data_IF_541811967592
#
_entry.id   IF_541811967592
#
_cell.length_a   1.000
_cell.length_b   1.000
_cell.length_c   1.000
_cell.angle_alpha   90.00
_cell.angle_beta   90.00
_cell.angle_gamma   90.00
#
_symmetry.space_group_name_H-M   'P 1'
#
loop_
_entity.id
_entity.type
_entity.pdbx_description
1 polymer ?
#
# COMPACT_ATOMS: atom_id res chain seq x y z
N UNK A 1 7.62 -47.76 -3.20
CA UNK A 1 7.19 -46.53 -4.21
C UNK A 1 6.27 -45.63 -3.74
N UNK A 2 5.43 -46.23 -2.61
CA UNK A 2 3.93 -45.40 -2.49
C UNK A 2 4.34 -44.11 -1.77
N UNK A 3 5.19 -44.50 -0.65
CA UNK A 3 5.64 -43.29 -0.13
C UNK A 3 6.05 -42.38 -0.35
N UNK A 4 6.79 -41.73 -1.18
CA UNK A 4 7.88 -41.10 -1.88
C UNK A 4 7.03 -40.42 -2.17
N UNK A 5 5.82 -40.44 -3.01
CA UNK A 5 4.96 -39.68 -3.83
C UNK A 5 4.18 -38.97 -2.67
N UNK A 6 3.92 -39.10 -1.73
CA UNK A 6 2.74 -38.49 -0.83
C UNK A 6 3.90 -37.68 -0.01
N UNK A 7 5.02 -37.55 -0.02
CA UNK A 7 6.23 -37.15 0.68
C UNK A 7 6.50 -35.51 -0.07
N UNK A 8 6.33 -35.96 -1.44
CA UNK A 8 6.34 -34.84 -2.31
C UNK A 8 5.41 -34.39 -2.82
N UNK A 9 4.22 -34.64 -2.40
CA UNK A 9 3.05 -33.43 -2.45
C UNK A 9 2.69 -32.94 -1.14
N UNK A 10 3.14 -33.63 -0.12
CA UNK A 10 3.01 -32.70 1.20
C UNK A 10 3.81 -31.64 1.25
N UNK A 11 4.95 -32.03 0.95
CA UNK A 11 5.96 -30.89 1.10
C UNK A 11 5.82 -29.47 -0.13
N UNK A 12 5.45 -29.89 -1.19
CA UNK A 12 4.50 -29.01 -2.15
C UNK A 12 3.76 -28.00 -1.74
N UNK A 13 2.75 -28.73 -0.76
CA UNK A 13 1.98 -28.37 -0.49
C UNK A 13 2.30 -27.04 0.46
N UNK A 14 2.99 -27.56 1.46
CA UNK A 14 3.68 -27.02 2.44
C UNK A 14 4.44 -25.46 1.61
N UNK A 15 5.07 -25.79 0.37
CA UNK A 15 5.79 -24.54 -0.07
C UNK A 15 4.90 -23.42 -0.66
N UNK A 16 3.77 -23.76 -0.85
CA UNK A 16 2.56 -22.91 -1.46
C UNK A 16 2.49 -21.93 -0.62
N UNK A 17 1.97 -22.49 0.66
CA UNK A 17 1.10 -21.70 1.94
C UNK A 17 2.15 -20.66 2.46
N UNK A 18 3.64 -21.15 2.00
CA UNK A 18 4.39 -19.98 2.59
C UNK A 18 4.79 -18.55 1.82
N UNK A 19 4.33 -18.97 0.18
CA UNK A 19 4.17 -17.88 -0.50
C UNK A 19 3.05 -16.88 -0.46
N UNK A 20 2.22 -17.51 0.22
CA UNK A 20 0.65 -16.61 0.50
C UNK A 20 0.76 -16.02 1.45
N UNK A 21 1.69 -16.15 2.49
CA UNK A 21 1.80 -14.98 3.86
C UNK A 21 2.87 -13.89 3.56
N UNK A 22 3.91 -13.99 2.42
CA UNK A 22 4.40 -12.77 2.07
C UNK A 22 3.73 -11.63 1.76
N UNK A 23 2.82 -11.23 1.27
CA UNK A 23 2.22 -10.59 0.41
C UNK A 23 1.68 -9.24 1.32
N UNK A 24 1.26 -9.83 2.74
CA UNK A 24 0.57 -8.49 3.88
C UNK A 24 1.43 -7.24 4.39
N UNK A 25 2.73 -7.85 4.13
CA UNK A 25 3.95 -7.34 4.72
C UNK A 25 4.23 -5.78 4.15
N UNK A 26 4.11 -6.18 3.25
CA UNK A 26 3.98 -4.66 1.90
C UNK A 26 3.18 -3.64 1.72
N UNK A 27 1.62 -4.04 3.01
CA UNK A 27 0.20 -2.86 2.29
C UNK A 27 0.03 -2.49 3.69
N UNK A 28 -0.13 -1.02 4.38
CA UNK A 28 -0.69 -0.92 5.28
C UNK A 28 -2.51 -0.60 5.15
N UNK A 29 -2.55 -2.06 5.71
CA UNK A 29 -4.04 -2.57 5.87
C UNK A 29 -4.43 -2.96 7.18
N UNK A 30 -5.46 -2.96 7.09
CA UNK A 30 -6.38 -3.32 8.55
C UNK A 30 -6.41 -4.82 8.66
N UNK A 31 -6.95 -5.32 9.71
CA UNK A 31 -7.11 -6.87 10.00
C UNK A 31 -7.85 -7.64 8.69
N UNK A 32 -9.14 -6.73 7.95
CA UNK A 32 -10.01 -6.99 7.13
C UNK A 32 -9.40 -6.95 5.87
N UNK A 33 -7.82 -6.45 6.04
CA UNK A 33 -7.24 -6.28 4.33
C UNK A 33 -7.22 -5.37 3.75
N UNK A 34 -8.17 -4.56 4.19
CA UNK A 34 -8.21 -2.90 3.78
C UNK A 34 -7.75 -2.20 3.75
N UNK A 35 -7.26 -1.32 2.63
CA UNK A 35 -6.00 -0.69 2.18
C UNK A 35 -6.53 0.59 2.11
N UNK A 36 -5.38 1.65 2.76
CA UNK A 36 -5.97 2.90 2.20
C UNK A 36 -6.98 3.69 3.97
N UNK A 37 -7.47 2.59 4.55
CA UNK A 37 -8.19 2.78 5.64
C UNK A 37 -9.68 2.87 5.18
N UNK A 38 -10.09 1.88 3.68
CA UNK A 38 -10.86 2.33 2.73
C UNK A 38 -11.06 3.77 1.96
N UNK A 39 -10.59 4.39 2.06
CA UNK A 39 -10.57 5.61 0.59
C UNK A 39 -9.91 5.09 -0.74
N UNK A 40 -10.85 5.95 -1.44
CA UNK A 40 -10.61 5.45 -2.75
C UNK A 40 -9.07 5.72 -3.81
N UNK A 41 -8.36 4.43 -3.83
CA UNK A 41 -7.02 4.80 -4.67
C UNK A 41 -7.52 6.15 -5.83
N UNK A 42 -8.48 5.44 -6.55
CA UNK A 42 -8.61 6.58 -8.21
C UNK A 42 -8.73 8.18 -7.52
N UNK A 43 -9.72 8.08 -6.72
CA UNK A 43 -9.82 9.59 -6.04
C UNK A 43 -8.54 10.48 -5.74
N UNK A 44 -7.65 9.40 -5.24
CA UNK A 44 -6.39 10.49 -5.01
C UNK A 44 -5.83 10.63 -6.12
N UNK A 45 -5.21 9.70 -7.46
CA UNK A 45 -4.71 9.80 -8.46
C UNK A 45 -5.47 11.24 -9.33
N UNK A 46 -6.93 10.51 -9.43
CA UNK A 46 -7.19 11.34 -10.70
C UNK A 46 -8.41 12.10 -10.43
N UNK A 47 -8.33 12.62 -9.10
CA UNK A 47 -9.35 13.58 -8.46
C UNK A 47 -8.16 15.01 -7.27
N UNK A 48 -7.03 14.24 -7.00
CA UNK A 48 -6.18 14.72 -6.07
C UNK A 48 -6.85 14.79 -4.69
N UNK A 49 -8.21 14.00 -4.23
CA UNK A 49 -8.85 14.01 -3.18
C UNK A 49 -8.65 12.94 -2.39
N UNK A 50 -8.86 13.12 -0.84
CA UNK A 50 -8.99 12.27 -0.22
C UNK A 50 -10.59 11.93 0.17
N UNK A 51 -11.17 10.39 -0.41
CA UNK A 51 -12.29 10.40 -0.59
C UNK A 51 -12.38 9.13 0.04
N UNK A 52 -13.52 9.06 1.13
CA UNK A 52 -13.87 7.26 1.60
C UNK A 52 -14.69 6.60 0.74
N UNK A 53 -14.11 5.87 0.45
CA UNK A 53 -15.44 4.69 -0.25
C UNK A 53 -16.11 4.03 0.42
N UNK A 54 -16.72 3.05 -0.15
CA UNK A 54 -18.56 2.46 -0.27
C UNK A 54 -17.73 0.71 -0.04
N UNK A 55 -18.05 -0.06 0.48
CA UNK A 55 -17.98 -1.25 0.64
C UNK A 55 -18.86 -1.90 -0.87
N UNK A 56 -19.84 -1.33 -0.52
CA UNK A 56 -20.39 -1.63 -1.81
C UNK A 56 -20.17 -1.99 -3.19
N UNK A 57 -18.73 -0.86 -3.16
CA UNK A 57 -17.85 -0.66 -4.53
C UNK A 57 -16.66 -1.25 -3.72
N UNK A 58 -15.83 -2.20 -4.05
CA UNK A 58 -14.93 -2.85 -3.90
C UNK A 58 -14.23 -3.54 -4.65
N UNK A 59 -13.22 -3.81 -4.85
CA UNK A 59 -12.28 -4.84 -5.23
C UNK A 59 -11.00 -5.66 -4.89
N UNK A 60 -11.12 -6.84 -4.93
CA UNK A 60 -9.84 -7.51 -4.10
C UNK A 60 -8.29 -8.15 -5.52
N UNK A 61 -7.51 -6.92 -4.87
CA UNK A 61 -6.16 -6.99 -5.88
C UNK A 61 -5.05 -7.76 -4.94
N UNK A 62 -4.64 -8.70 -5.22
CA UNK A 62 -3.54 -9.25 -4.47
C UNK A 62 -3.63 -9.18 -3.31
N UNK A 63 -5.20 -9.84 -2.82
CA UNK A 63 -5.41 -9.87 -1.30
C UNK A 63 -5.22 -8.90 -0.59
N UNK A 64 -5.35 -7.92 -1.46
CA UNK A 64 -5.88 -6.54 -0.66
C UNK A 64 -7.59 -5.99 -1.03
N UNK A 65 -8.56 -5.45 0.03
CA UNK A 65 -9.45 -5.24 -0.43
C UNK A 65 -9.34 -3.48 -0.93
N UNK A 66 -9.92 -2.96 -1.51
CA UNK A 66 -10.04 -1.33 -1.86
C UNK A 66 -11.45 -1.12 -2.04
N UNK A 67 -11.46 -0.15 -1.30
CA UNK A 67 -12.76 1.13 -1.56
C UNK A 67 -12.98 2.01 -2.92
N UNK A 68 -14.49 2.03 -2.83
CA UNK A 68 -14.41 2.79 -4.20
C UNK A 68 -15.50 3.81 -3.86
N UNK A 69 -15.91 5.29 -4.22
CA UNK A 69 -16.81 6.27 -4.23
C UNK A 69 -18.28 5.97 -5.07
N UNK A 70 -17.57 5.05 -6.11
CA UNK A 70 -18.82 4.93 -7.13
C UNK A 70 -18.06 3.23 -8.38
N UNK A 71 -19.53 2.89 -8.77
CA UNK A 71 -19.06 1.67 -9.29
C UNK A 71 -17.95 1.88 -10.68
N UNK A 72 -18.12 3.35 -11.49
CA UNK A 72 -17.10 3.96 -12.36
C UNK A 72 -15.82 3.98 -11.69
N UNK A 73 -15.85 4.62 -10.58
CA UNK A 73 -13.94 4.44 -10.00
C UNK A 73 -13.72 2.99 -10.11
N UNK A 74 -14.49 2.19 -9.50
CA UNK A 74 -14.13 0.51 -9.28
C UNK A 74 -13.69 0.35 -10.76
N UNK A 75 -14.55 0.38 -11.48
CA UNK A 75 -14.40 -0.09 -13.19
C UNK A 75 -13.29 0.75 -13.90
N UNK A 76 -12.81 1.63 -13.21
CA UNK A 76 -11.37 2.22 -13.51
C UNK A 76 -10.42 1.50 -12.79
N UNK A 77 -10.02 1.38 -12.17
CA UNK A 77 -9.27 0.73 -10.95
C UNK A 77 -9.01 -0.41 -11.70
N UNK A 78 -10.16 -2.03 -11.80
CA UNK A 78 -10.23 -3.26 -12.25
C UNK A 78 -9.77 -3.13 -13.48
N UNK A 79 -9.33 -1.87 -14.66
CA UNK A 79 -8.90 -2.09 -15.82
C UNK A 79 -7.34 -1.88 -15.44
N UNK A 80 -6.71 -0.82 -14.67
CA UNK A 80 -5.33 -0.80 -14.57
C UNK A 80 -5.27 -0.87 -13.41
N UNK A 81 -5.21 -2.00 -12.19
CA UNK A 81 -4.99 -1.76 -10.73
C UNK A 81 -3.63 -1.11 -10.26
N UNK A 82 -2.47 -1.72 -10.90
CA UNK A 82 -1.55 -0.98 -10.95
C UNK A 82 -0.51 0.18 -10.55
N UNK A 83 -1.72 1.33 -11.79
CA UNK A 83 -1.65 2.54 -11.85
C UNK A 83 -2.44 2.72 -10.39
N UNK A 84 -3.32 2.47 -9.79
CA UNK A 84 -3.76 3.01 -8.44
C UNK A 84 -3.47 2.90 -7.48
N UNK A 85 -2.18 2.04 -7.32
CA UNK A 85 -1.44 1.44 -5.90
C UNK A 85 -0.53 2.61 -5.14
N UNK A 86 -0.88 2.92 -3.97
CA UNK A 86 -0.57 3.98 -3.17
C UNK A 86 1.05 3.32 -3.46
N UNK A 87 1.88 4.81 -3.16
CA UNK A 87 3.62 4.62 -3.68
C UNK A 87 4.05 3.82 -1.53
N UNK A 88 4.91 2.93 -1.58
CA UNK A 88 5.18 2.38 -0.09
C UNK A 88 4.34 1.80 0.08
N UNK A 89 3.28 1.25 -0.45
CA UNK A 89 2.29 0.28 0.31
C UNK A 89 1.06 0.70 1.20
N UNK A 90 1.18 2.49 0.84
CA UNK A 90 0.22 2.99 1.47
C UNK A 90 0.97 3.35 3.02
N UNK A 91 2.31 3.33 3.16
CA UNK A 91 2.75 3.96 4.38
C UNK A 91 2.86 4.65 4.12
N UNK A 92 4.07 5.81 5.24
CA UNK A 92 3.99 7.02 5.67
C UNK A 92 5.21 6.87 4.52
N UNK A 93 5.56 8.17 3.57
CA UNK A 93 6.76 8.21 2.75
C UNK A 93 7.88 9.12 3.48
N UNK A 94 7.67 9.61 4.49
CA UNK A 94 8.67 10.26 4.99
C UNK A 94 9.27 9.19 6.29
N UNK A 95 8.17 8.35 6.81
CA UNK A 95 8.93 7.51 7.37
C UNK A 95 9.54 6.38 6.68
N UNK A 96 9.37 5.78 5.47
CA UNK A 96 10.04 5.17 4.23
C UNK A 96 11.43 5.46 4.56
N UNK A 97 11.54 7.06 4.34
CA UNK A 97 12.83 7.64 4.07
C UNK A 97 13.26 7.86 5.40
N UNK A 98 13.07 7.47 6.34
CA UNK A 98 13.43 7.58 7.80
C UNK A 98 13.92 6.03 8.17
N UNK A 99 13.43 5.05 7.29
CA UNK A 99 13.70 3.67 7.57
C UNK A 99 12.54 3.50 8.49
N UNK A 100 11.54 3.73 8.75
CA UNK A 100 10.49 2.67 9.03
C UNK A 100 9.35 2.97 8.70
N UNK A 101 8.45 1.89 9.11
CA UNK A 101 6.56 2.17 8.50
C UNK A 101 5.91 2.58 9.57
N UNK A 102 5.29 3.74 8.96
CA UNK A 102 4.50 4.06 10.59
C UNK A 102 3.11 4.28 9.33
N UNK A 103 1.91 3.84 10.15
CA UNK A 103 0.41 4.02 9.57
C UNK A 103 0.39 5.45 9.10
N UNK A 104 -0.42 6.10 8.35
CA UNK A 104 -0.87 7.42 7.79
C UNK A 104 -2.34 8.31 8.10
N UNK A 105 -2.03 9.10 8.07
CA UNK A 105 -3.68 9.95 8.14
C UNK A 105 -3.99 10.20 6.36
N UNK A 106 -5.22 9.32 5.96
CA UNK A 106 -5.42 9.27 4.91
C UNK A 106 -5.43 10.86 4.20
N UNK A 107 -5.80 11.97 4.58
CA UNK A 107 -6.40 13.07 4.49
C UNK A 107 -4.49 13.76 4.30
N UNK A 108 -3.70 13.29 4.62
CA UNK A 108 -2.29 13.59 4.38
C UNK A 108 -1.66 13.06 3.18
N UNK A 109 -1.47 13.47 1.63
CA UNK A 109 -1.07 12.83 0.52
C UNK A 109 -0.81 14.60 0.02
N UNK A 110 -0.10 13.26 -1.03
CA UNK A 110 0.14 14.64 -2.01
C UNK A 110 0.30 13.87 -3.28
N UNK A 111 0.00 14.33 -4.55
CA UNK A 111 0.52 13.90 -6.08
C UNK A 111 1.27 14.10 -6.37
N UNK A 112 2.06 13.37 -7.33
CA UNK A 112 3.47 13.94 -8.25
C UNK A 112 3.96 13.03 -8.95
N UNK A 113 3.79 13.12 -10.27
CA UNK A 113 4.01 12.54 -11.11
C UNK A 113 3.63 11.36 -11.42
N UNK A 114 2.44 11.31 -11.52
CA UNK A 114 1.26 9.70 -11.63
C UNK A 114 1.19 8.92 -10.80
N UNK A 115 1.91 9.29 -9.79
CA UNK A 115 1.92 8.24 -8.53
C UNK A 115 1.21 9.55 -7.07
N UNK A 116 1.09 8.63 -5.92
CA UNK A 116 0.88 9.28 -4.69
C UNK A 116 0.94 8.71 -3.54
N UNK A 117 1.74 9.75 -2.55
CA UNK A 117 2.75 9.40 -1.39
C UNK A 117 1.69 9.87 -0.33
N UNK A 118 1.54 9.06 0.70
CA UNK A 118 0.92 9.35 2.17
C UNK A 118 1.46 9.47 3.13
N UNK A 119 1.25 10.39 4.39
CA UNK A 119 2.08 10.97 5.53
C UNK A 119 1.09 10.57 6.63
N UNK A 120 2.46 10.52 7.68
CA UNK A 120 1.83 9.95 8.98
C UNK A 120 1.51 11.86 9.59
N UNK A 121 0.08 11.91 10.16
CA UNK A 121 -0.07 13.38 11.02
C UNK A 121 -0.73 12.68 12.24
N UNK A 122 -0.17 13.08 13.50
CA UNK A 122 -0.81 12.98 14.79
C UNK A 122 -0.16 14.38 15.65
N UNK A 123 -0.82 14.73 16.45
CA UNK A 123 -0.68 15.82 17.38
C UNK A 123 0.79 16.25 17.99
N UNK A 124 2.19 15.73 17.40
CA UNK A 124 3.40 15.80 17.87
C UNK A 124 3.54 16.33 16.36
N UNK A 125 3.40 15.11 15.62
CA UNK A 125 3.94 15.12 13.84
C UNK A 125 3.03 15.55 12.36
N UNK A 126 3.45 16.20 12.05
CA UNK A 126 3.08 16.49 10.44
C UNK A 126 3.74 15.95 9.19
N UNK A 127 3.70 14.57 8.93
CA UNK A 127 5.63 14.16 8.44
C UNK A 127 5.39 14.62 6.96
N UNK A 128 3.99 15.34 6.04
CA UNK A 128 3.90 15.89 4.52
C UNK A 128 4.47 17.19 5.05
N UNK A 129 4.29 17.86 6.17
CA UNK A 129 5.18 19.44 6.31
C UNK A 129 6.70 19.59 6.64
N UNK A 130 7.41 17.87 7.04
CA UNK A 130 8.33 17.38 7.14
C UNK A 130 8.87 17.29 5.59
N UNK A 131 8.11 16.60 4.54
CA UNK A 131 8.48 16.41 3.62
C UNK A 131 8.84 17.56 2.85
N UNK A 132 7.95 18.79 2.78
CA UNK A 132 7.86 20.23 1.80
C UNK A 132 8.56 20.94 2.31
N UNK A 133 9.30 20.45 3.42
CA UNK A 133 10.56 21.80 3.87
C UNK A 133 12.03 21.28 3.47
N UNK A 134 11.65 19.75 2.85
CA UNK A 134 12.98 19.56 2.24
C UNK A 134 13.05 20.21 1.24
N UNK A 135 14.39 20.69 0.58
CA UNK A 135 14.67 20.99 -0.98
C UNK A 135 15.09 20.43 -1.99
N UNK A 136 15.00 18.92 -1.47
CA UNK A 136 15.49 18.24 -2.56
C UNK A 136 14.50 16.33 -2.29
N UNK A 137 13.26 16.89 -3.06
CA UNK A 137 12.33 15.82 -2.82
C UNK A 137 13.08 14.21 -3.91
N UNK A 138 13.65 14.76 -4.63
CA UNK A 138 14.42 13.43 -5.77
C UNK A 138 15.29 12.90 -4.87
N UNK A 139 16.21 13.42 -4.01
CA UNK A 139 16.81 12.57 -2.69
C UNK A 139 15.99 11.98 -1.64
N UNK A 140 14.90 12.80 -1.19
CA UNK A 140 13.54 12.00 -0.34
C UNK A 140 13.17 10.68 -0.86
N UNK A 141 12.81 10.66 -2.54
CA UNK A 141 12.00 9.58 -3.01
C UNK A 141 13.58 8.35 -3.11
N UNK A 142 14.62 9.04 -3.73
CA UNK A 142 15.46 7.99 -3.76
C UNK A 142 16.01 6.78 -2.60
N UNK A 143 15.95 7.74 -1.27
CA UNK A 143 16.19 7.26 -0.11
C UNK A 143 15.21 6.00 0.94
N UNK A 144 14.23 6.53 -0.03
CA UNK A 144 13.03 6.12 0.89
C UNK A 144 12.75 4.54 -0.81
N UNK A 145 12.48 4.55 -1.70
CA UNK A 145 12.95 3.95 -2.33
C UNK A 145 13.72 2.63 -1.92
N UNK A 146 14.97 2.96 -1.92
CA UNK A 146 16.17 2.26 -1.25
C UNK A 146 15.65 1.39 0.12
N UNK A 147 15.13 2.45 1.05
CA UNK A 147 14.73 1.85 2.04
C UNK A 147 13.80 0.94 2.04
N UNK A 148 12.55 0.90 1.17
CA UNK A 148 11.28 0.21 0.94
C UNK A 148 11.72 -0.94 0.29
N UNK A 149 12.80 -1.30 -0.43
CA UNK A 149 13.36 -2.52 -0.76
C UNK A 149 13.51 -3.58 0.46
N UNK A 150 13.62 -3.28 1.30
CA UNK A 150 14.00 -3.94 2.24
C UNK A 150 12.59 -4.02 3.71
N UNK A 151 12.14 -2.78 3.84
CA UNK A 151 11.27 -2.46 4.71
C UNK A 151 9.82 -3.68 4.35
N UNK A 152 9.18 -3.94 2.74
CA UNK A 152 8.59 -4.13 2.20
C UNK A 152 8.63 -5.58 2.44
N UNK A 153 9.29 -6.25 3.10
CA UNK A 153 9.60 -7.85 3.13
C UNK A 153 9.12 -7.78 4.99
N UNK A 154 9.84 -6.75 6.34
CA UNK A 154 9.71 -6.64 7.04
C UNK A 154 8.37 -6.46 7.67
N UNK A 155 7.92 -7.43 8.83
CA UNK A 155 6.54 -6.91 9.53
C UNK A 155 6.49 -5.52 9.88
N UNK A 156 5.38 -4.70 10.49
CA UNK A 156 5.26 -4.00 11.42
C UNK A 156 5.08 -4.26 12.51
#
# INVERSE_FOLDING_TARGET
MKTIKTTIVLVAFLLTTALFAQNNKANNIDNSNIALQGYSPVSYLDLELAQKGNKSFKSDYKKVVYYFTSAEQKATFDKTPEKYLPQYGGFCAFGCYAGAKFRVDPNKFIVENGKYYLYLNNVELDAKQLWLAESNHNKLKSKADKNWEKLSKTHN
#
